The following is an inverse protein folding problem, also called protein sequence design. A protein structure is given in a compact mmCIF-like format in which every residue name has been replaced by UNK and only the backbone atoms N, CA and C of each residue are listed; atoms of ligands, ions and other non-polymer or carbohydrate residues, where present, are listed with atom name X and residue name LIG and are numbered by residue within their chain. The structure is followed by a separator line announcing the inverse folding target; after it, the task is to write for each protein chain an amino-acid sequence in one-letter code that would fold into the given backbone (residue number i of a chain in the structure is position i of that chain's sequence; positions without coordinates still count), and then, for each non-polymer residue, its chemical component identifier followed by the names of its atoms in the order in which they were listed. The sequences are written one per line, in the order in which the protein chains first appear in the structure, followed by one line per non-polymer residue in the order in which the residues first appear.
data_IF_929319817399
#
_entry.id   IF_929319817399
#
_cell.length_a   1.000
_cell.length_b   1.000
_cell.length_c   1.000
_cell.angle_alpha   90.00
_cell.angle_beta   90.00
_cell.angle_gamma   90.00
#
_symmetry.space_group_name_H-M   'P 1'
#
loop_
_entity.id
_entity.type
_entity.pdbx_description
1 polymer ?
#
# COMPACT_ATOMS: atom_id res chain seq x y z
N UNK A 1 9.99 9.24 -8.02
CA UNK A 1 9.70 9.82 -9.22
C UNK A 1 10.75 9.31 -10.40
N UNK A 2 10.21 9.04 -11.85
CA UNK A 2 11.41 8.86 -12.88
C UNK A 2 12.14 10.08 -12.98
N UNK A 3 13.63 10.18 -13.52
CA UNK A 3 14.39 11.33 -14.11
C UNK A 3 13.53 12.17 -15.40
N UNK A 4 12.70 11.93 -15.91
CA UNK A 4 11.93 12.15 -17.04
C UNK A 4 10.63 12.74 -16.47
N UNK A 5 9.88 12.95 -15.16
CA UNK A 5 9.16 13.30 -14.90
C UNK A 5 9.49 14.47 -14.05
N UNK A 6 9.67 15.67 -14.98
CA UNK A 6 10.55 16.83 -14.58
C UNK A 6 9.45 17.50 -13.60
N UNK A 7 8.49 17.22 -14.18
CA UNK A 7 7.15 18.17 -13.20
C UNK A 7 7.02 17.92 -11.94
N UNK A 8 7.17 16.59 -11.44
CA UNK A 8 6.97 16.05 -9.87
C UNK A 8 8.11 16.63 -9.28
N UNK A 9 9.35 16.70 -9.91
CA UNK A 9 10.54 17.34 -9.68
C UNK A 9 10.09 18.71 -8.75
N UNK A 10 9.89 19.40 -8.87
CA UNK A 10 9.08 20.97 -8.32
C UNK A 10 8.42 20.83 -7.48
N UNK A 11 7.94 19.38 -6.74
CA UNK A 11 6.89 19.99 -5.74
C UNK A 11 7.63 19.86 -4.33
N UNK A 12 6.95 20.93 -3.67
CA UNK A 12 7.38 21.45 -2.58
C UNK A 12 6.45 22.11 -1.55
N UNK A 13 5.99 21.32 -0.11
CA UNK A 13 5.11 22.00 0.24
C UNK A 13 5.83 22.41 2.10
N UNK A 14 5.52 23.49 2.50
CA UNK A 14 6.71 23.71 3.77
C UNK A 14 5.87 22.73 5.35
N UNK A 15 5.25 22.97 4.82
CA UNK A 15 3.78 22.18 6.02
C UNK A 15 4.69 20.37 5.69
N UNK A 16 4.78 19.72 4.80
CA UNK A 16 5.62 18.60 4.82
C UNK A 16 7.18 18.42 4.65
N UNK A 17 7.21 17.43 5.82
CA UNK A 17 8.84 17.02 4.86
C UNK A 17 8.86 16.41 3.52
N UNK A 18 9.58 16.73 2.57
CA UNK A 18 8.96 15.95 1.43
C UNK A 18 10.98 15.18 1.23
N UNK A 19 10.59 14.14 0.80
CA UNK A 19 11.82 13.44 0.59
C UNK A 19 11.32 13.01 -0.91
N UNK A 20 12.59 13.61 -1.97
CA UNK A 20 12.34 13.71 -3.37
C UNK A 20 13.35 12.41 -3.52
N UNK A 21 13.08 11.11 -4.19
CA UNK A 21 13.48 9.79 -4.26
C UNK A 21 13.16 9.67 -6.23
N UNK A 22 14.66 10.09 -6.96
CA UNK A 22 14.34 10.57 -8.34
C UNK A 22 15.48 8.83 -8.61
N UNK A 23 14.76 8.45 -9.74
CA UNK A 23 15.81 7.24 -10.12
C UNK A 23 15.41 7.39 -12.01
N UNK A 24 16.35 6.57 -12.68
CA UNK A 24 16.33 6.19 -14.17
C UNK A 24 14.90 5.55 -14.66
N UNK A 25 14.46 6.14 -15.84
CA UNK A 25 12.98 5.40 -16.16
C UNK A 25 13.21 4.40 -16.33
N UNK A 26 12.04 3.44 -16.37
CA UNK A 26 11.59 2.12 -16.57
C UNK A 26 12.16 1.34 -15.00
N UNK A 27 11.74 1.52 -14.41
CA UNK A 27 11.74 0.59 -13.05
C UNK A 27 10.20 0.19 -12.61
N UNK A 28 10.11 -0.85 -12.11
CA UNK A 28 9.11 -1.45 -11.74
C UNK A 28 8.37 -0.77 -10.60
N UNK A 29 7.28 -0.41 -10.28
CA UNK A 29 6.02 0.28 -9.17
C UNK A 29 6.26 -0.37 -7.91
N UNK A 30 6.81 -2.01 -7.98
CA UNK A 30 7.34 -2.14 -6.85
C UNK A 30 8.21 -1.82 -6.16
N UNK A 31 9.81 -1.69 -7.21
CA UNK A 31 11.02 -1.24 -6.31
C UNK A 31 10.57 0.46 -6.63
N UNK A 32 9.61 1.22 -7.14
CA UNK A 32 9.34 2.51 -6.73
C UNK A 32 9.13 2.42 -5.47
N UNK A 33 8.19 1.88 -5.11
CA UNK A 33 7.73 2.03 -3.51
C UNK A 33 8.58 1.74 -2.67
N UNK A 34 9.78 0.29 -2.69
CA UNK A 34 10.80 0.10 -2.20
C UNK A 34 11.55 1.24 -1.68
N UNK A 35 12.11 1.86 -2.70
CA UNK A 35 12.60 2.84 -2.51
C UNK A 35 11.98 4.24 -1.55
N UNK A 36 11.14 4.51 -2.16
CA UNK A 36 10.12 5.68 -0.97
C UNK A 36 10.12 5.13 0.02
N UNK A 37 9.83 3.85 0.33
CA UNK A 37 9.51 3.14 1.74
C UNK A 37 11.07 3.21 3.07
N UNK A 38 11.99 3.00 1.82
CA UNK A 38 13.40 3.38 2.93
C UNK A 38 13.27 4.69 3.35
N UNK A 39 13.22 5.26 2.92
CA UNK A 39 13.46 7.02 2.73
C UNK A 39 12.21 7.37 3.86
N UNK A 40 11.26 6.71 4.17
CA UNK A 40 10.20 6.75 4.95
C UNK A 40 10.50 6.68 5.94
N UNK A 41 9.80 7.63 7.27
CA UNK A 41 9.66 7.32 8.73
C UNK A 41 8.57 7.62 9.38
N UNK A 42 7.37 7.37 8.70
CA UNK A 42 5.98 7.21 9.35
C UNK A 42 6.24 6.09 9.78
N UNK A 43 5.23 6.00 10.86
CA UNK A 43 4.21 4.95 11.96
C UNK A 43 3.25 4.30 10.86
N UNK A 44 2.39 4.62 10.22
CA UNK A 44 1.25 4.12 8.87
C UNK A 44 2.21 4.48 7.35
N UNK A 45 2.23 3.55 6.60
CA UNK A 45 2.94 3.87 5.54
C UNK A 45 1.60 3.61 4.63
N UNK A 46 1.56 4.38 3.78
CA UNK A 46 0.22 4.90 2.80
C UNK A 46 0.59 4.57 1.00
N UNK A 47 0.62 3.41 0.28
CA UNK A 47 1.04 3.75 -0.57
C UNK A 47 0.06 4.07 -1.59
N UNK A 48 0.04 5.25 -2.84
CA UNK A 48 -0.53 6.07 -3.77
C UNK A 48 0.29 6.05 -4.68
N UNK A 49 -0.42 6.56 -5.64
CA UNK A 49 0.07 7.11 -6.82
C UNK A 49 -0.18 8.29 -7.08
N UNK A 50 0.18 9.25 -8.12
CA UNK A 50 0.07 10.90 -7.94
C UNK A 50 -1.41 10.97 -8.75
N UNK A 51 -2.06 10.16 -8.93
CA UNK A 51 -3.49 10.55 -9.59
C UNK A 51 -4.64 10.47 -8.52
N UNK A 52 -4.15 10.55 -7.19
CA UNK A 52 -5.47 10.40 -6.01
C UNK A 52 -5.84 11.49 -5.22
N UNK A 53 -7.12 11.81 -4.91
CA UNK A 53 -7.46 13.61 -4.21
C UNK A 53 -7.80 12.96 -3.41
N UNK A 54 -7.65 13.58 -1.97
CA UNK A 54 -8.34 13.69 -0.29
C UNK A 54 -9.47 14.68 -0.56
N UNK A 55 -10.74 13.80 -0.56
CA UNK A 55 -11.62 14.67 -0.31
C UNK A 55 -12.41 14.84 1.06
N UNK A 56 -11.94 14.00 2.20
CA UNK A 56 -12.54 13.99 2.87
C UNK A 56 -11.88 14.64 4.39
N UNK A 57 -12.72 15.70 4.99
CA UNK A 57 -11.69 16.43 6.12
C UNK A 57 -11.53 15.92 7.07
N UNK A 58 -10.55 15.10 7.90
CA UNK A 58 -9.95 14.25 8.79
C UNK A 58 -9.81 12.99 8.60
N UNK A 59 -9.34 12.89 7.64
CA UNK A 59 -9.06 11.22 6.92
C UNK A 59 -8.02 10.42 7.44
N UNK A 60 -7.56 11.15 7.81
CA UNK A 60 -6.03 11.02 9.04
C UNK A 60 -6.54 10.55 10.20
N UNK A 61 -7.39 11.17 10.80
CA UNK A 61 -8.00 10.63 12.28
C UNK A 61 -8.58 9.71 12.22
N UNK A 62 -9.08 9.01 11.15
CA UNK A 62 -10.17 8.20 10.80
C UNK A 62 -9.24 6.94 10.71
N UNK A 63 -7.91 7.03 9.77
CA UNK A 63 -7.06 6.34 9.58
C UNK A 63 -6.42 5.94 11.11
N UNK A 64 -6.12 6.72 12.20
CA UNK A 64 -5.17 6.62 13.26
C UNK A 64 -6.58 5.77 14.08
N UNK A 65 -7.49 6.47 14.55
CA UNK A 65 -8.57 5.51 14.81
C UNK A 65 -8.84 4.17 14.81
N UNK A 66 -8.48 4.10 13.34
CA UNK A 66 -8.34 2.71 12.84
C UNK A 66 -7.54 1.47 13.26
N UNK A 67 -6.22 1.93 13.33
CA UNK A 67 -5.19 1.23 13.70
C UNK A 67 -5.11 0.98 15.12
N UNK A 68 -5.90 2.28 16.49
CA UNK A 68 -5.82 2.58 17.67
C UNK A 68 -6.87 1.17 18.49
N UNK A 69 -7.49 0.66 17.37
CA UNK A 69 -8.33 -0.70 17.97
C UNK A 69 -7.68 -2.21 18.27
N UNK A 70 -6.23 -1.77 17.22
CA UNK A 70 -5.19 -2.76 17.01
C UNK A 70 -4.21 -2.61 18.42
N UNK A 71 -3.95 -3.19 19.35
CA UNK A 71 -3.15 -2.86 20.13
C UNK A 71 -1.33 -3.22 19.48
N UNK A 72 -1.57 -4.40 19.10
CA UNK A 72 -0.94 -4.95 18.46
C UNK A 72 -0.22 -4.43 17.09
N UNK A 73 -0.97 -3.05 16.66
CA UNK A 73 -0.47 -2.07 15.46
C UNK A 73 -0.30 -3.03 14.00
N UNK A 74 -1.50 -4.12 13.82
CA UNK A 74 -1.29 -5.07 12.93
C UNK A 74 -2.36 -5.08 12.15
N UNK A 75 -2.90 -3.75 11.33
CA UNK A 75 -4.63 -3.91 10.67
C UNK A 75 -3.39 -3.50 9.01
N UNK A 76 -4.60 -3.33 7.95
CA UNK A 76 -4.72 -3.38 7.03
C UNK A 76 -5.90 -2.44 6.64
N UNK A 77 -5.70 -0.76 6.64
CA UNK A 77 -6.95 0.43 6.35
C UNK A 77 -6.77 0.80 4.69
N UNK A 78 -8.01 0.87 4.43
CA UNK A 78 -7.81 1.85 2.90
C UNK A 78 -9.86 2.65 3.36
N UNK A 79 -9.66 3.53 2.35
CA UNK A 79 -10.69 4.35 2.03
C UNK A 79 -11.22 3.72 0.75
N UNK A 80 -12.56 4.81 0.59
CA UNK A 80 -13.26 4.77 -0.71
C UNK A 80 -13.28 5.30 -1.55
N UNK A 81 -12.64 4.97 -2.92
CA UNK A 81 -12.36 5.25 -4.37
C UNK A 81 -13.13 6.07 -5.48
N UNK A 82 -14.81 5.97 -4.71
CA UNK A 82 -15.88 6.19 -5.73
C UNK A 82 -16.01 5.27 -6.73
N UNK A 83 -15.21 4.30 -7.21
CA UNK A 83 -15.04 3.47 -7.88
C UNK A 83 -15.62 1.78 -7.50
N UNK A 84 -14.20 1.33 -7.14
CA UNK A 84 -14.09 0.05 -6.98
C UNK A 84 -14.77 0.04 -5.31
N UNK A 85 -14.56 0.97 -4.53
CA UNK A 85 -14.85 0.88 -2.98
C UNK A 85 -14.41 -0.34 -2.12
N UNK A 86 -15.21 -0.58 -1.68
CA UNK A 86 -15.06 -1.77 -0.61
C UNK A 86 -14.37 -3.04 -1.31
N UNK A 87 -14.46 -2.97 -2.95
CA UNK A 87 -14.24 -4.51 -3.97
C UNK A 87 -12.36 -4.32 -3.76
N UNK A 88 -11.64 -3.19 -4.32
CA UNK A 88 -10.39 -3.28 -4.49
C UNK A 88 -9.79 -1.88 -3.32
N UNK A 89 -8.60 -2.23 -2.29
CA UNK A 89 -8.24 -1.28 -1.38
C UNK A 89 -6.88 -0.29 -2.58
N UNK A 90 -7.42 0.39 -3.48
CA UNK A 90 -6.47 1.02 -4.15
C UNK A 90 -5.89 1.85 -3.19
N UNK A 91 -5.57 3.02 -2.38
CA UNK A 91 -4.74 3.68 -1.09
C UNK A 91 -4.39 2.61 0.14
N UNK A 92 -4.00 1.08 0.31
CA UNK A 92 -3.75 0.59 1.04
C UNK A 92 -2.77 1.62 1.86
N UNK A 93 -3.28 0.99 3.28
CA UNK A 93 -2.47 1.32 4.74
C UNK A 93 -2.13 0.77 5.26
N UNK A 94 -1.07 0.63 6.03
CA UNK A 94 -0.25 -0.45 6.82
C UNK A 94 0.51 0.05 8.04
N UNK A 95 0.38 -0.63 8.90
CA UNK A 95 1.41 0.15 9.76
C UNK A 95 3.37 -0.66 9.03
N UNK A 96 4.00 0.40 9.92
CA UNK A 96 5.51 0.17 9.45
C UNK A 96 5.65 -1.12 9.92
N UNK A 97 5.16 -1.48 11.43
CA UNK A 97 5.34 -2.70 11.45
C UNK A 97 5.30 -4.19 11.06
N UNK A 98 4.11 -4.01 10.34
CA UNK A 98 3.66 -4.83 9.44
C UNK A 98 4.39 -4.95 7.81
N UNK A 99 4.98 -3.59 7.55
CA UNK A 99 6.05 -4.02 6.58
C UNK A 99 7.43 -4.67 7.08
N UNK A 100 7.83 -4.27 8.12
CA UNK A 100 8.60 -5.03 8.66
C UNK A 100 9.08 -5.86 8.79
N UNK A 101 7.72 -6.82 9.14
CA UNK A 101 7.04 -8.84 9.24
C UNK A 101 7.04 -8.89 7.60
N UNK A 102 6.61 -8.49 7.32
CA UNK A 102 6.75 -8.89 6.02
C UNK A 102 8.38 -8.81 5.21
N UNK A 103 9.01 -8.04 5.89
CA UNK A 103 10.62 -7.48 5.09
C UNK A 103 10.83 -6.44 4.07
N UNK A 104 9.51 -5.62 3.64
CA UNK A 104 9.15 -4.76 2.64
C UNK A 104 7.86 -4.21 2.73
N UNK A 105 7.59 -3.11 1.77
CA UNK A 105 6.37 -2.74 1.68
C UNK A 105 5.18 -3.36 0.52
N UNK A 106 6.12 -3.92 -0.31
CA UNK A 106 5.45 -4.71 -1.23
C UNK A 106 6.39 -5.61 -1.69
N UNK A 107 6.59 -6.40 -2.72
CA UNK A 107 7.57 -7.40 -3.90
C UNK A 107 8.37 -6.47 -4.74
N UNK A 108 9.44 -6.49 -5.03
CA UNK A 108 9.91 -5.24 -5.94
C UNK A 108 9.30 -5.46 -7.59
N UNK A 109 9.20 -7.05 -7.79
CA UNK A 109 9.28 -7.39 -8.78
C UNK A 109 7.86 -7.05 -9.61
N UNK A 110 6.49 -6.16 -9.15
CA UNK A 110 5.40 -5.95 -9.24
C UNK A 110 5.61 -5.02 -10.92
N UNK A 111 5.26 -5.04 -11.78
CA UNK A 111 5.51 -4.03 -12.43
C UNK A 111 4.47 -2.54 -12.43
N UNK A 112 3.41 -3.03 -12.45
CA UNK A 112 2.18 -2.03 -12.10
C UNK A 112 1.02 -2.97 -11.88
N UNK A 113 0.58 -3.95 -11.78
CA UNK A 113 -0.31 -4.51 -11.36
C UNK A 113 -0.25 -5.14 -10.13
N UNK A 114 -1.39 -6.28 -9.11
CA UNK A 114 -1.40 -6.73 -7.69
C UNK A 114 -0.81 -6.51 -7.19
N UNK A 115 -0.28 -5.30 -7.11
CA UNK A 115 0.39 -4.34 -5.10
C UNK A 115 -0.56 -4.64 -4.11
N UNK A 116 -1.74 -3.89 -4.43
CA UNK A 116 -3.05 -4.09 -4.06
C UNK A 116 -3.64 -4.58 -3.70
N UNK A 117 -3.69 -5.77 -4.68
CA UNK A 117 -4.28 -7.53 -4.59
C UNK A 117 -2.91 -8.25 -3.74
N UNK A 118 -2.28 -8.49 -3.81
CA UNK A 118 -0.83 -8.89 -2.62
C UNK A 118 -1.13 -8.78 -1.59
N UNK A 119 -1.46 -7.33 -0.78
CA UNK A 119 -1.80 -6.94 0.03
C UNK A 119 -2.67 -7.37 1.10
N UNK A 120 -3.94 -7.57 0.04
CA UNK A 120 -5.06 -7.62 0.62
C UNK A 120 -5.39 -9.24 0.56
N UNK A 121 -4.42 -9.46 0.10
CA UNK A 121 -4.57 -11.67 0.22
C UNK A 121 -3.97 -11.67 1.20
N UNK A 122 -2.98 -11.46 1.86
CA UNK A 122 -2.23 -11.76 3.25
C UNK A 122 -2.86 -11.66 3.96
N UNK A 123 -3.92 -10.31 4.47
CA UNK A 123 -5.00 -10.36 5.30
C UNK A 123 -5.84 -10.95 5.17
N UNK A 124 -6.77 -11.50 3.97
CA UNK A 124 -7.47 -12.37 3.88
C UNK A 124 -7.13 -13.85 4.18
N UNK A 125 -5.86 -14.34 4.17
CA UNK A 125 -5.87 -15.57 4.65
C UNK A 125 -5.08 -15.63 6.21
N UNK A 126 -4.93 -14.19 6.84
CA UNK A 126 -4.49 -13.69 8.41
C UNK A 126 -6.06 -13.90 8.56
N UNK A 127 -7.21 -13.52 7.99
CA UNK A 127 -8.96 -13.44 8.28
C UNK A 127 -9.19 -15.09 8.49
N UNK A 128 -8.36 -15.77 7.59
CA UNK A 128 -8.73 -17.60 7.71
C UNK A 128 -8.09 -18.20 8.86
N UNK A 129 -7.40 -17.74 9.81
CA UNK A 129 -6.69 -17.51 10.86
C UNK A 129 -7.00 -17.17 12.49
N UNK A 130 -8.27 -16.79 11.67
CA UNK A 130 -9.68 -16.48 12.94
C UNK A 130 -9.11 -14.34 13.36
N UNK A 131 -8.02 -13.77 12.66
CA UNK A 131 -8.06 -12.90 12.87
C UNK A 131 -8.28 -11.55 11.61
N UNK A 132 -9.20 -11.47 11.98
CA UNK A 132 -9.82 -10.29 10.87
C UNK A 132 -9.30 -8.95 11.78
N UNK A 133 -8.34 -8.33 10.24
CA UNK A 133 -7.16 -7.43 10.47
C UNK A 133 -8.42 -6.19 9.25
N UNK A 134 -8.88 -6.38 8.22
CA UNK A 134 -9.36 -5.58 7.21
C UNK A 134 -10.18 -4.23 7.19
N UNK A 135 -9.88 -3.25 7.87
CA UNK A 135 -10.70 -1.95 7.55
C UNK A 135 -11.16 -0.62 6.46
N UNK A 136 -12.21 -1.52 6.05
CA UNK A 136 -12.99 -0.31 5.27
C UNK A 136 -12.87 0.48 5.78
N UNK A 137 -12.97 2.15 5.59
CA UNK A 137 -13.58 3.48 5.65
C UNK A 137 -14.65 3.93 4.52
N UNK A 138 -15.36 3.52 5.06
CA UNK A 138 -16.31 4.16 4.02
C UNK A 138 -16.25 5.88 3.39
N UNK A 139 -16.21 6.54 4.40
CA UNK A 139 -16.61 7.64 4.81
C UNK A 139 -15.36 8.94 4.64
N UNK A 140 -13.69 8.08 4.49
CA UNK A 140 -12.80 8.43 4.02
C UNK A 140 -12.74 8.49 2.49
N UNK A 141 -12.89 9.48 1.88
CA UNK A 141 -12.16 9.49 0.40
C UNK A 141 -10.82 9.79 -0.30
N UNK A 142 -10.80 8.61 -0.69
CA UNK A 142 -9.20 8.75 -1.70
C UNK A 142 -9.84 8.75 -3.22
N UNK A 143 -10.09 9.67 -4.21
CA UNK A 143 -10.96 9.83 -5.60
C UNK A 143 -9.58 9.04 -6.33
N UNK A 144 -9.56 7.94 -6.76
CA UNK A 144 -8.65 7.36 -7.77
C UNK A 144 -8.99 8.17 -9.22
N UNK A 145 -8.36 9.00 -10.10
CA UNK A 145 -8.46 9.60 -10.84
C UNK A 145 -8.00 9.08 -11.96
N UNK A 146 -8.35 8.00 -12.31
CA UNK A 146 -8.01 6.72 -13.37
C UNK A 146 -8.18 6.75 -14.66
N UNK A 147 -7.71 7.14 -15.65
CA UNK A 147 -7.36 7.70 -17.01
C UNK A 147 -8.47 6.75 -17.53
N UNK A 148 -8.96 5.51 -17.01
CA UNK A 148 -10.18 4.70 -17.65
C UNK A 148 -11.50 5.66 -17.44
N UNK A 149 -11.35 6.53 -16.51
CA UNK A 149 -12.79 7.48 -16.18
C UNK A 149 -12.60 8.97 -17.05
N UNK A 150 -12.11 8.93 -17.93
CA UNK A 150 -11.98 10.30 -18.84
C UNK A 150 -11.59 11.35 -18.82
N UNK A 151 -10.70 11.14 -17.70
CA UNK A 151 -10.44 12.56 -16.74
C UNK A 151 -8.87 12.62 -17.17
N UNK A 152 -8.01 12.39 -17.82
CA UNK A 152 -6.77 12.47 -18.42
C UNK A 152 -6.00 12.06 -19.57
N UNK A 153 -5.05 12.22 -20.23
CA UNK A 153 -4.90 12.14 -21.60
C UNK A 153 -4.18 10.98 -21.44
N UNK A 154 -4.72 10.37 -23.04
CA UNK A 154 -3.67 9.10 -23.06
C UNK A 154 -2.23 8.71 -22.69
N UNK A 155 -1.74 8.35 -22.05
CA UNK A 155 -0.29 8.22 -21.81
C UNK A 155 0.48 7.34 -22.65
N UNK A 156 0.81 7.46 -23.79
CA UNK A 156 1.80 6.48 -24.15
C UNK A 156 3.01 5.37 -23.44
N UNK A 157 2.91 6.15 -22.26
CA UNK A 157 4.19 4.78 -21.55
C UNK A 157 3.44 3.49 -21.20
N UNK A 158 2.32 3.23 -21.77
CA UNK A 158 1.60 2.11 -20.57
C UNK A 158 1.64 1.31 -21.79
N UNK A 159 2.73 0.91 -22.83
CA UNK A 159 3.04 -0.13 -23.55
C UNK A 159 3.41 -0.93 -22.57
N UNK A 160 2.48 -1.74 -22.52
CA UNK A 160 2.99 -3.08 -21.50
C UNK A 160 4.17 -4.03 -22.40
N UNK A 161 5.43 -4.42 -21.71
CA UNK A 161 6.21 -5.12 -22.93
C UNK A 161 5.97 -6.95 -21.89
N UNK A 162 5.44 -6.94 -21.30
CA UNK A 162 4.83 -8.47 -20.87
C UNK A 162 3.52 -8.45 -20.04
N UNK A 163 2.10 -8.65 -20.69
CA UNK A 163 1.10 -8.29 -20.14
C UNK A 163 0.49 -9.28 -18.86
N UNK A 164 1.30 -10.02 -18.92
CA UNK A 164 0.91 -11.18 -17.73
C UNK A 164 2.13 -11.15 -16.74
N UNK A 165 2.84 -11.00 -16.85
CA UNK A 165 4.10 -10.70 -16.22
C UNK A 165 3.66 -11.30 -14.49
N UNK A 166 2.91 -9.96 -14.34
CA UNK A 166 2.63 -9.73 -12.89
C UNK A 166 1.56 -10.58 -12.46
N UNK A 167 0.52 -10.83 -13.16
CA UNK A 167 -0.22 -12.43 -12.92
C UNK A 167 0.51 -13.84 -12.58
N UNK A 168 1.48 -13.72 -13.34
CA UNK A 168 2.76 -14.93 -13.24
C UNK A 168 3.46 -14.53 -11.98
N UNK A 169 4.01 -13.83 -11.46
CA UNK A 169 4.66 -12.99 -10.38
C UNK A 169 3.75 -13.43 -9.46
N UNK A 170 2.30 -13.19 -9.38
CA UNK A 170 0.97 -13.30 -8.16
C UNK A 170 0.91 -15.02 -8.20
N UNK A 171 1.11 -15.33 -8.70
CA UNK A 171 0.53 -17.11 -8.50
C UNK A 171 2.05 -17.17 -7.84
N UNK A 172 3.19 -16.81 -8.51
CA UNK A 172 4.65 -17.54 -7.92
C UNK A 172 4.40 -17.12 -6.18
N UNK A 173 4.18 -16.44 -6.05
CA UNK A 173 4.16 -15.52 -4.79
C UNK A 173 3.30 -15.68 -3.43
N UNK A 174 2.84 -17.01 -4.07
CA UNK A 174 1.36 -16.98 -2.85
C UNK A 174 1.60 -17.80 -1.54
N UNK A 175 2.59 -18.81 -1.76
CA UNK A 175 3.79 -19.60 -0.81
C UNK A 175 4.41 -18.10 0.34
N UNK A 176 4.53 -17.16 -0.48
CA UNK A 176 5.40 -16.21 0.30
C UNK A 176 4.05 -15.09 1.46
N UNK A 177 3.02 -15.05 0.41
CA UNK A 177 2.23 -14.43 0.88
C UNK A 177 1.46 -15.24 2.18
N UNK A 178 1.55 -16.49 2.21
CA UNK A 178 0.82 -17.34 2.94
C UNK A 178 2.07 -17.52 4.75
N UNK A 179 3.01 -17.24 4.27
CA UNK A 179 4.08 -17.21 5.11
C UNK A 179 4.29 -15.74 6.24
N UNK A 180 3.94 -15.36 5.38
CA UNK A 180 3.59 -13.53 5.93
C UNK A 180 2.25 -13.71 7.08
N UNK A 181 1.25 -13.98 6.11
CA UNK A 181 0.17 -14.07 7.32
C UNK A 181 0.21 -14.73 8.43
N UNK A 182 1.19 -16.24 8.57
CA UNK A 182 1.18 -17.07 9.57
C UNK A 182 2.63 -16.52 10.49
N UNK A 183 3.32 -15.19 9.87
CA UNK A 183 4.25 -14.85 10.70
C UNK A 183 2.93 -13.61 11.12
N UNK A 184 2.59 -13.37 10.86
CA UNK A 184 1.42 -11.61 11.21
C UNK A 184 0.57 -12.34 12.57
N UNK A 185 0.69 -13.78 12.76
CA UNK A 185 -1.18 -14.63 13.00
C UNK A 185 0.06 -14.53 14.81
N UNK A 186 1.57 -15.26 14.89
CA UNK A 186 2.04 -15.53 15.56
C UNK A 186 2.87 -13.90 16.38
N UNK A 187 2.85 -12.85 15.41
CA UNK A 187 3.22 -11.49 16.63
C UNK A 187 1.76 -11.27 17.29
N UNK A 188 0.75 -10.99 16.53
CA UNK A 188 -0.37 -11.07 17.24
C UNK A 188 -0.94 -11.99 18.62
N UNK A 189 -0.45 -13.43 18.52
CA UNK A 189 -0.78 -14.03 19.48
C UNK A 189 0.69 -13.69 20.51
N UNK A 190 1.86 -13.34 20.31
CA UNK A 190 2.70 -12.81 21.12
C UNK A 190 2.37 -11.51 21.83
N UNK A 191 1.97 -10.64 20.84
CA UNK A 191 1.72 -9.61 21.40
C UNK A 191 0.12 -9.75 22.82
N UNK A 192 -0.38 -10.97 22.50
CA UNK A 192 -1.82 -11.05 23.65
C UNK A 192 -1.26 -11.52 24.57
N UNK A 193 0.10 -12.53 24.72
CA UNK A 193 0.42 -13.49 25.85
C UNK A 193 1.03 -12.79 26.81
N UNK A 194 1.35 -11.33 25.98
CA UNK A 194 2.60 -10.25 27.57
C UNK A 194 4.07 -10.68 27.20
N UNK A 195 4.70 -11.53 25.75
CA UNK A 195 5.50 -11.83 25.48
C UNK A 195 7.12 -11.32 24.65
N UNK A 196 6.47 -10.06 24.91
CA UNK A 196 7.31 -8.53 24.29
C UNK A 196 6.81 -7.61 25.23
N UNK A 197 8.05 -7.76 26.18
CA UNK A 197 7.47 -6.83 27.33
C UNK A 197 9.15 -6.82 28.02
N UNK A 198 10.24 -6.75 27.55
CA UNK A 198 11.20 -6.01 28.12
C UNK A 198 11.99 -5.64 27.45
#
# INVERSE_FOLDING_TARGET
MDADDTASHNIDMPALKIIKVIRPPDNSMGMMFKECYKESSGRYIMLMNDDVVFSSVGWDKAVVNAFSKFSDDIAFVYGNDLDQKKKVPTVPILSRKVCELMGGICPEGYLNLHIESHLVDIFKQLKSFGYDRIVYLNDVIFEHLHYAVGKSKHDNTYIKKDPDFDDRLFVALDNDRRFIAVKLAKSIEGCKNGLIGS
#
